data_IF_999215237415
#
_entry.id   IF_999215237415
#
_cell.length_a   1.000
_cell.length_b   1.000
_cell.length_c   1.000
_cell.angle_alpha   90.00
_cell.angle_beta   90.00
_cell.angle_gamma   90.00
#
_symmetry.space_group_name_H-M   'P 1'
#
loop_
_entity.id
_entity.type
_entity.pdbx_description
1 polymer ?
#
# COMPACT_ATOMS: atom_id res chain seq x y z
N UNK A 1 4.74 5.41 1.95
CA UNK A 1 6.14 6.08 2.23
C UNK A 1 7.38 5.81 1.90
N UNK A 2 7.49 4.04 2.21
CA UNK A 2 8.69 3.65 1.16
C UNK A 2 8.20 3.05 0.44
N UNK A 3 6.96 2.19 -0.24
CA UNK A 3 6.34 1.84 -1.43
C UNK A 3 6.47 2.99 -2.63
N UNK A 4 6.19 4.62 -1.77
CA UNK A 4 6.41 5.90 -2.67
C UNK A 4 7.75 5.58 -3.15
N UNK A 5 9.09 5.44 -2.53
CA UNK A 5 10.31 6.02 -3.05
C UNK A 5 10.69 4.72 -3.48
N UNK A 6 10.52 3.12 -3.55
CA UNK A 6 10.78 1.98 -2.95
C UNK A 6 9.73 1.22 -3.85
N UNK A 7 10.23 0.89 -5.14
CA UNK A 7 9.58 0.22 -6.05
C UNK A 7 9.98 -1.21 -6.20
N UNK A 8 9.27 -2.76 -6.29
CA UNK A 8 9.50 -4.16 -6.25
C UNK A 8 10.15 -4.68 -7.32
N UNK A 9 10.03 -3.36 -8.28
CA UNK A 9 9.85 -3.72 -9.84
C UNK A 9 11.32 -2.96 -10.35
N UNK A 10 12.41 -3.29 -10.92
CA UNK A 10 12.79 -2.04 -11.68
C UNK A 10 12.51 -1.64 -12.90
N UNK A 11 11.93 -0.42 -13.10
CA UNK A 11 11.15 0.26 -14.13
C UNK A 11 12.68 1.09 -14.92
N UNK A 12 12.13 0.66 -16.29
CA UNK A 12 13.50 1.41 -17.19
C UNK A 12 12.76 1.75 -18.24
N UNK A 13 11.16 1.78 -18.47
CA UNK A 13 10.77 2.76 -19.41
C UNK A 13 8.92 2.43 -18.65
N UNK A 14 8.20 3.66 -18.98
CA UNK A 14 6.53 3.41 -19.05
C UNK A 14 5.85 3.97 -20.48
N UNK A 15 5.46 3.56 -21.19
CA UNK A 15 4.58 4.14 -22.68
C UNK A 15 3.01 4.44 -21.49
N UNK A 16 2.84 5.72 -22.60
CA UNK A 16 1.20 5.67 -22.24
C UNK A 16 0.52 5.88 -23.70
N UNK A 17 -0.67 4.63 -23.70
CA UNK A 17 -1.67 4.79 -24.62
C UNK A 17 -3.12 5.29 -23.92
N UNK A 18 -3.55 6.15 -24.87
CA UNK A 18 -5.02 6.23 -24.69
C UNK A 18 -6.12 6.32 -25.91
N UNK A 19 -7.38 5.44 -26.04
CA UNK A 19 -8.38 4.93 -26.93
C UNK A 19 -9.54 5.77 -26.05
N UNK A 20 -10.01 6.55 -26.72
CA UNK A 20 -11.40 7.34 -25.89
C UNK A 20 -10.89 7.58 -24.50
N UNK A 21 -11.86 7.08 -24.18
CA UNK A 21 -11.77 7.41 -22.37
C UNK A 21 -10.59 6.16 -21.37
N UNK A 22 -10.26 5.61 -22.39
CA UNK A 22 -9.48 4.20 -21.55
C UNK A 22 -8.25 4.85 -21.44
N UNK A 23 -6.85 4.62 -20.51
CA UNK A 23 -6.17 4.85 -20.21
C UNK A 23 -5.13 3.40 -20.41
N UNK A 24 -4.42 3.07 -21.07
CA UNK A 24 -3.20 2.01 -21.13
C UNK A 24 -2.43 2.75 -20.97
N UNK A 25 -1.95 1.76 -19.76
CA UNK A 25 0.06 1.92 -19.20
C UNK A 25 0.78 0.54 -19.80
N UNK A 26 2.19 0.72 -20.54
CA UNK A 26 3.14 0.01 -20.56
C UNK A 26 3.97 -0.19 -19.75
N UNK A 27 4.71 -0.45 -18.59
CA UNK A 27 5.88 -0.73 -17.50
C UNK A 27 6.62 -1.60 -18.27
N UNK A 28 7.79 -1.02 -18.62
CA UNK A 28 9.36 -2.01 -19.00
C UNK A 28 9.73 -1.95 -17.73
N UNK A 29 10.30 -3.85 -17.44
CA UNK A 29 11.28 -3.69 -16.65
C UNK A 29 12.58 -3.97 -16.99
N UNK A 30 13.63 -3.84 -16.00
CA UNK A 30 15.29 -3.78 -16.36
C UNK A 30 15.42 -5.52 -15.85
N UNK A 31 16.96 -5.49 -16.37
CA UNK A 31 17.17 -6.67 -15.87
C UNK A 31 17.72 -6.93 -14.00
N UNK A 32 17.15 -7.39 -13.42
CA UNK A 32 17.64 -7.77 -12.26
C UNK A 32 18.77 -7.95 -11.87
N UNK A 33 20.09 -7.60 -10.63
CA UNK A 33 21.18 -8.09 -10.76
C UNK A 33 20.58 -9.71 -9.74
N UNK A 34 21.42 -10.54 -9.85
CA UNK A 34 21.48 -11.47 -8.36
C UNK A 34 21.06 -10.80 -6.92
N UNK A 35 19.92 -11.14 -6.20
CA UNK A 35 20.05 -10.73 -4.92
C UNK A 35 19.98 -11.22 -4.53
N UNK A 36 21.45 -10.49 -3.62
CA UNK A 36 21.67 -11.58 -1.85
C UNK A 36 20.79 -10.86 -1.16
N UNK A 37 20.27 -10.52 -1.00
CA UNK A 37 19.54 -9.68 0.49
C UNK A 37 17.95 -8.95 0.06
N UNK A 38 17.08 -9.07 0.94
CA UNK A 38 15.57 -8.88 0.61
C UNK A 38 15.43 -7.61 0.10
N UNK A 39 16.60 -6.69 0.84
CA UNK A 39 16.19 -5.00 -0.13
C UNK A 39 16.78 -5.29 -1.37
N UNK A 40 17.77 -6.15 -1.85
CA UNK A 40 18.20 -6.11 -3.57
C UNK A 40 16.89 -6.07 -4.27
N UNK A 41 15.43 -6.53 -3.72
CA UNK A 41 14.34 -6.62 -4.64
C UNK A 41 13.86 -5.19 -4.68
N UNK A 42 14.34 -3.91 -4.02
CA UNK A 42 13.91 -2.91 -3.98
C UNK A 42 14.01 -1.77 -4.89
N UNK A 43 13.52 -1.21 -5.77
CA UNK A 43 14.47 -0.52 -6.52
C UNK A 43 13.71 1.31 -5.89
N UNK A 44 14.99 2.19 -6.10
CA UNK A 44 14.55 3.60 -6.34
C UNK A 44 13.41 3.82 -7.06
N UNK A 45 11.90 4.33 -7.01
CA UNK A 45 11.34 4.83 -8.53
C UNK A 45 11.79 5.83 -8.95
N UNK A 46 12.33 5.96 -10.03
CA UNK A 46 13.18 7.32 -10.74
C UNK A 46 12.68 8.25 -11.26
N UNK A 47 12.38 9.30 -10.12
CA UNK A 47 11.25 10.15 -10.42
C UNK A 47 11.17 11.05 -11.83
N UNK A 48 12.77 11.06 -12.41
CA UNK A 48 12.66 11.35 -13.89
C UNK A 48 11.26 10.60 -14.65
N UNK A 49 10.76 9.53 -14.43
CA UNK A 49 9.98 9.27 -15.20
C UNK A 49 8.53 9.76 -15.21
N UNK A 50 8.42 10.71 -13.73
CA UNK A 50 7.16 11.44 -13.89
C UNK A 50 7.37 13.04 -13.39
N UNK A 51 8.65 13.40 -13.60
CA UNK A 51 9.36 14.77 -13.36
C UNK A 51 8.82 15.51 -15.43
N UNK A 52 8.95 14.89 -16.39
CA UNK A 52 9.28 15.24 -17.12
C UNK A 52 7.85 15.32 -18.52
N UNK A 53 7.23 13.90 -18.18
CA UNK A 53 6.06 14.19 -18.78
C UNK A 53 4.79 14.16 -17.62
N UNK A 54 5.20 13.58 -16.54
CA UNK A 54 3.96 13.44 -15.92
C UNK A 54 4.03 14.41 -14.51
N UNK A 55 4.50 15.77 -14.10
CA UNK A 55 4.30 16.75 -13.49
C UNK A 55 4.09 16.25 -12.05
N UNK A 56 4.47 16.37 -11.20
CA UNK A 56 4.78 15.86 -9.64
C UNK A 56 4.44 17.57 -9.36
N UNK A 57 3.27 17.97 -9.79
CA UNK A 57 2.41 18.94 -8.24
C UNK A 57 2.53 18.12 -7.54
N UNK A 58 3.08 18.82 -6.26
CA UNK A 58 2.91 18.52 -4.76
C UNK A 58 1.96 18.21 -4.16
N UNK A 59 0.59 18.86 -5.18
CA UNK A 59 -0.69 18.96 -4.73
C UNK A 59 -1.83 18.37 -6.04
N UNK A 60 -0.81 17.54 -7.04
CA UNK A 60 -1.49 16.66 -8.36
C UNK A 60 -1.12 15.45 -8.18
N UNK A 61 -2.01 14.49 -7.54
CA UNK A 61 -2.75 12.71 -7.67
C UNK A 61 -2.13 12.55 -8.98
N UNK A 62 -0.86 11.92 -9.12
CA UNK A 62 -0.30 11.44 -10.63
C UNK A 62 -0.82 10.12 -10.78
N UNK A 63 -2.20 10.21 -11.53
CA UNK A 63 -2.60 8.87 -11.09
C UNK A 63 -2.54 7.85 -12.17
N UNK A 64 -1.44 8.03 -12.84
CA UNK A 64 -0.24 7.17 -13.41
C UNK A 64 0.75 6.55 -12.75
N UNK A 65 1.24 7.05 -11.97
CA UNK A 65 1.97 6.80 -10.69
C UNK A 65 1.49 5.51 -9.59
N UNK A 66 0.10 6.34 -9.28
CA UNK A 66 -0.66 5.51 -8.28
C UNK A 66 -1.27 4.14 -8.85
N UNK A 67 -1.43 4.29 -9.98
CA UNK A 67 -1.99 3.03 -11.22
C UNK A 67 -0.65 2.06 -11.10
N UNK A 68 0.72 2.48 -11.61
CA UNK A 68 1.56 1.50 -11.18
C UNK A 68 2.25 1.10 -10.19
N UNK A 69 2.13 2.05 -8.81
CA UNK A 69 1.79 1.77 -7.54
C UNK A 69 1.38 0.42 -7.07
N UNK A 70 -0.29 0.40 -7.77
CA UNK A 70 -0.89 0.10 -7.02
C UNK A 70 -0.96 -1.51 -7.84
N UNK A 71 -0.05 -1.64 -9.29
CA UNK A 71 -0.09 -2.63 -10.19
C UNK A 71 0.18 -4.26 -9.36
N UNK A 72 -0.72 -5.60 -9.28
CA UNK A 72 -0.05 -6.22 -8.77
C UNK A 72 -0.01 -6.17 -7.21
N UNK A 73 0.07 -5.13 -6.21
CA UNK A 73 0.71 -5.11 -5.27
C UNK A 73 -0.65 -5.21 -4.15
N UNK A 74 -2.05 -5.46 -4.54
CA UNK A 74 -3.27 -5.61 -3.43
C UNK A 74 -2.93 -6.65 -2.39
N UNK A 75 -3.03 -7.83 -2.57
CA UNK A 75 -1.94 -8.80 -1.65
C UNK A 75 -1.17 -8.52 -0.93
N UNK A 76 0.01 -7.37 -1.21
CA UNK A 76 0.87 -6.63 -0.50
C UNK A 76 0.52 -6.02 0.26
N UNK A 77 -0.40 -4.97 -0.20
CA UNK A 77 -0.56 -3.86 0.63
C UNK A 77 -1.83 -4.78 2.11
N UNK A 78 -2.63 -5.27 1.73
CA UNK A 78 -3.04 -5.87 2.72
C UNK A 78 -1.86 -6.28 3.86
N UNK A 79 -1.23 -7.50 3.21
CA UNK A 79 -0.13 -8.03 4.46
C UNK A 79 0.71 -6.34 5.06
N UNK A 80 1.00 -5.74 4.75
CA UNK A 80 1.15 -4.39 4.99
C UNK A 80 0.70 -3.40 5.74
N UNK A 81 -0.75 -3.58 5.50
CA UNK A 81 -1.28 -2.82 6.50
C UNK A 81 -2.56 -3.46 7.58
N UNK A 82 -2.25 -4.66 7.58
CA UNK A 82 -3.05 -5.85 8.32
C UNK A 82 -2.95 -5.52 9.63
N UNK A 83 -1.66 -5.31 10.59
CA UNK A 83 -2.06 -5.00 11.90
C UNK A 83 -2.60 -3.64 12.09
N UNK A 84 -2.13 -2.53 11.45
CA UNK A 84 -2.76 -0.78 11.62
C UNK A 84 -4.34 -1.17 11.61
N UNK A 85 -4.56 -1.46 10.48
CA UNK A 85 -6.05 -1.38 9.86
C UNK A 85 -6.96 -2.62 10.80
N UNK A 86 -6.26 -3.29 11.70
CA UNK A 86 -6.90 -4.17 12.68
C UNK A 86 -6.66 -3.49 14.16
N UNK A 87 -5.91 -2.44 14.03
CA UNK A 87 -5.82 -1.48 15.68
C UNK A 87 -6.81 -0.35 15.66
N UNK A 88 -6.41 0.03 14.65
CA UNK A 88 -7.14 1.82 13.81
C UNK A 88 -9.13 1.36 14.19
N UNK A 89 -9.38 0.02 13.92
CA UNK A 89 -10.94 -0.12 13.26
C UNK A 89 -10.86 -1.18 14.59
N UNK A 90 -10.85 -1.47 15.29
CA UNK A 90 -11.01 -2.34 16.80
C UNK A 90 -12.61 -2.10 17.18
N UNK A 91 -12.16 -0.60 17.54
CA UNK A 91 -13.80 -0.70 18.32
C UNK A 91 -15.01 0.26 17.52
N UNK A 92 -14.98 0.14 16.61
CA UNK A 92 -15.90 0.73 15.23
C UNK A 92 -16.45 -0.49 14.36
N UNK A 93 -15.69 -1.76 14.23
CA UNK A 93 -15.95 -2.26 13.59
C UNK A 93 -16.29 -3.60 14.04
N UNK A 94 -17.86 -4.54 13.63
CA UNK A 94 -18.41 -5.52 14.12
C UNK A 94 -16.88 -7.00 13.05
N UNK A 95 -17.20 -6.91 12.16
CA UNK A 95 -16.31 -7.58 11.46
C UNK A 95 -15.30 -7.17 10.21
N UNK A 96 -14.06 -7.56 9.60
CA UNK A 96 -13.09 -7.19 8.93
C UNK A 96 -13.31 -8.93 7.98
N UNK A 97 -13.53 -8.69 6.94
CA UNK A 97 -12.95 -10.06 5.91
C UNK A 97 -12.27 -9.74 4.46
N UNK A 98 -11.37 -10.36 4.14
CA UNK A 98 -10.66 -10.36 3.09
C UNK A 98 -11.38 -11.06 1.88
N UNK A 99 -11.64 -10.46 0.46
CA UNK A 99 -12.22 -10.60 -0.54
C UNK A 99 -11.52 -10.44 -1.82
N UNK A 100 -11.15 -11.70 -2.13
CA UNK A 100 -10.57 -11.78 -3.66
C UNK A 100 -12.06 -11.34 -4.61
N UNK A 101 -11.69 -10.26 -5.85
CA UNK A 101 -12.55 -9.77 -6.59
C UNK A 101 -11.86 -10.14 -7.92
N UNK A 102 -12.70 -9.99 -9.10
CA UNK A 102 -12.44 -9.78 -10.29
C UNK A 102 -13.07 -8.42 -10.68
N UNK A 103 -12.15 -7.38 -10.74
CA UNK A 103 -12.84 -6.05 -11.03
C UNK A 103 -13.16 -6.01 -12.78
N UNK A 104 -14.43 -4.95 -12.83
CA UNK A 104 -14.68 -5.04 -13.97
C UNK A 104 -13.94 -4.30 -14.86
N UNK A 105 -13.90 -3.97 -16.22
CA UNK A 105 -12.96 -3.41 -16.96
C UNK A 105 -13.21 -1.69 -16.56
N UNK A 106 -12.21 -1.36 -15.99
CA UNK A 106 -12.02 -0.42 -15.96
C UNK A 106 -11.42 0.57 -16.81
N UNK A 107 -11.39 2.29 -16.43
CA UNK A 107 -10.80 2.84 -17.27
C UNK A 107 -9.50 3.34 -17.46
N UNK A 108 -8.81 1.92 -17.30
CA UNK A 108 -7.31 2.00 -16.73
C UNK A 108 -7.03 0.86 -16.97
N UNK A 109 -5.94 0.47 -17.54
CA UNK A 109 -4.93 -1.39 -17.68
C UNK A 109 -3.52 -1.15 -17.50
N UNK A 110 -2.96 -1.92 -16.78
CA UNK A 110 -1.44 -1.55 -16.72
C UNK A 110 -0.99 -2.85 -17.08
N UNK A 111 -0.28 -2.94 -18.17
CA UNK A 111 0.56 -4.01 -18.86
C UNK A 111 2.39 -3.81 -18.66
N UNK A 112 2.57 -5.15 -17.92
CA UNK A 112 4.03 -4.78 -17.55
C UNK A 112 4.77 -6.07 -18.35
N UNK A 113 5.92 -5.68 -18.77
CA UNK A 113 6.60 -6.45 -19.38
C UNK A 113 7.87 -6.34 -19.42
N UNK A 114 8.63 -7.52 -18.67
CA UNK A 114 9.87 -8.29 -17.95
C UNK A 114 11.30 -7.81 -19.05
N UNK A 115 12.08 -8.01 -18.47
CA UNK A 115 13.21 -7.77 -19.33
C UNK A 115 13.77 -8.57 -20.35
N UNK A 116 13.34 -9.12 -21.11
CA UNK A 116 13.31 -10.19 -22.03
C UNK A 116 11.87 -9.78 -23.31
N UNK A 117 10.88 -8.84 -22.95
CA UNK A 117 9.70 -8.15 -23.07
C UNK A 117 8.76 -9.61 -23.28
N UNK A 118 8.54 -9.91 -22.27
CA UNK A 118 7.60 -11.17 -22.15
C UNK A 118 6.72 -10.31 -21.36
N UNK A 119 5.45 -10.41 -21.90
CA UNK A 119 4.04 -9.75 -21.14
C UNK A 119 3.87 -10.59 -19.96
N UNK A 120 4.29 -10.05 -18.73
CA UNK A 120 3.88 -10.64 -17.41
C UNK A 120 2.63 -10.48 -16.99
N UNK A 121 1.89 -11.67 -17.42
CA UNK A 121 0.88 -12.25 -16.66
C UNK A 121 0.13 -12.08 -15.40
N UNK A 122 0.16 -11.29 -14.90
CA UNK A 122 -0.10 -11.28 -13.36
C UNK A 122 -1.55 -11.72 -13.90
N UNK A 123 -1.66 -12.63 -12.86
CA UNK A 123 -3.00 -12.67 -12.23
C UNK A 123 -4.16 -11.45 -11.74
N UNK A 124 -5.32 -11.82 -12.49
CA UNK A 124 -6.04 -10.79 -12.47
C UNK A 124 -6.86 -11.08 -11.03
N UNK A 125 -6.17 -11.46 -9.90
CA UNK A 125 -6.57 -11.01 -8.42
C UNK A 125 -6.20 -9.81 -7.59
N UNK A 126 -7.55 -9.26 -7.73
CA UNK A 126 -7.55 -8.06 -6.78
C UNK A 126 -8.15 -8.57 -5.51
N UNK A 127 -7.20 -8.11 -4.36
CA UNK A 127 -8.04 -8.23 -2.66
C UNK A 127 -8.16 -6.49 -2.35
N UNK A 128 -9.48 -7.14 -1.62
CA UNK A 128 -9.97 -5.64 -0.75
C UNK A 128 -10.68 -6.48 0.35
N UNK A 129 -10.49 -5.52 1.61
CA UNK A 129 -11.00 -5.22 2.54
C UNK A 129 -12.81 -5.10 2.41
N UNK A 130 -13.67 -5.77 3.15
CA UNK A 130 -14.80 -5.41 3.62
C UNK A 130 -15.04 -5.33 5.04
N UNK A 131 -14.99 -4.06 4.98
CA UNK A 131 -15.74 -3.54 6.84
C UNK A 131 -16.67 -3.27 7.19
N UNK A 132 -17.39 -3.95 8.26
CA UNK A 132 -19.19 -3.91 8.79
C UNK A 132 -18.94 -2.83 9.99
N UNK A 133 -19.57 -2.37 9.93
CA UNK A 133 -19.59 -1.17 11.16
C UNK A 133 -20.26 -1.90 12.29
N UNK A 134 -20.32 -2.00 13.29
CA UNK A 134 -20.63 -2.47 14.67
C UNK A 134 -22.11 -1.98 15.05
N UNK A 135 -22.23 -0.30 14.52
CA UNK A 135 -23.83 -0.03 14.65
C UNK A 135 -24.83 -0.47 13.96
N UNK A 136 -24.31 -1.08 12.83
CA UNK A 136 -25.39 -1.33 11.43
C UNK A 136 -25.39 -0.14 10.58
N UNK A 137 -24.70 0.74 10.50
CA UNK A 137 -24.55 2.11 9.43
C UNK A 137 -23.77 1.79 8.17
N UNK A 138 -23.56 0.20 8.04
CA UNK A 138 -23.50 -0.02 6.64
C UNK A 138 -22.22 -0.69 6.40
N UNK A 139 -21.74 -1.11 5.37
CA UNK A 139 -20.68 -1.87 4.74
C UNK A 139 -19.87 -1.57 4.20
N UNK A 140 -18.61 -1.33 4.45
CA UNK A 140 -17.85 -0.35 3.62
C UNK A 140 -16.55 -1.39 2.67
N UNK A 141 -15.76 -0.62 1.86
CA UNK A 141 -14.82 -1.63 1.18
C UNK A 141 -13.17 -0.70 1.34
N UNK A 142 -12.51 -1.17 1.86
CA UNK A 142 -11.39 -0.39 1.79
C UNK A 142 -10.41 -1.39 0.33
N UNK A 143 -10.02 -0.44 -1.02
CA UNK A 143 -9.59 -0.75 -1.62
C UNK A 143 -8.18 -0.15 -1.96
N UNK A 144 -7.21 -0.78 -1.38
CA UNK A 144 -5.74 -0.10 -1.15
C UNK A 144 -5.48 0.17 -2.86
N UNK A 145 -5.67 -0.42 -3.53
CA UNK A 145 -4.86 -0.96 -4.95
C UNK A 145 -5.52 -0.84 -6.52
N UNK A 146 -7.33 0.23 -6.11
CA UNK A 146 -8.55 0.31 -7.17
C UNK A 146 -8.16 1.12 -7.95
N UNK A 147 -6.46 2.00 -7.66
CA UNK A 147 -5.78 3.00 -8.87
C UNK A 147 -5.43 2.23 -9.62
N UNK A 148 -5.05 1.30 -10.00
CA UNK A 148 -4.43 0.51 -11.23
C UNK A 148 -5.99 0.05 -12.39
N UNK A 149 -6.77 0.20 -11.84
CA UNK A 149 -8.42 0.23 -12.64
C UNK A 149 -9.19 1.46 -13.12
N UNK A 150 -8.29 2.11 -12.31
CA UNK A 150 -8.59 3.98 -12.31
C UNK A 150 -9.96 4.09 -11.41
N UNK A 151 -9.74 3.45 -10.25
CA UNK A 151 -10.63 3.76 -8.71
C UNK A 151 -9.43 4.64 -7.79
N UNK A 152 -9.58 5.47 -7.82
CA UNK A 152 -8.64 6.24 -6.85
C UNK A 152 -9.13 6.62 -5.67
N UNK A 153 -10.64 6.16 -5.27
CA UNK A 153 -11.03 6.61 -3.51
C UNK A 153 -10.78 4.92 -3.05
N UNK A 154 -9.96 4.84 -2.24
CA UNK A 154 -9.49 3.80 -1.79
C UNK A 154 -10.85 3.30 -0.35
N UNK A 155 -11.92 3.81 -0.45
CA UNK A 155 -12.92 3.68 0.51
C UNK A 155 -14.26 4.01 0.00
N UNK A 156 -15.14 2.88 -0.03
CA UNK A 156 -16.25 3.34 -0.85
C UNK A 156 -17.04 2.49 -0.10
N UNK A 157 -18.35 2.33 -0.09
CA UNK A 157 -19.74 2.21 0.02
C UNK A 157 -19.64 0.61 -0.72
N UNK A 158 -19.93 -0.38 -0.14
CA UNK A 158 -19.83 -1.84 -0.50
C UNK A 158 -21.10 -1.97 -1.93
N UNK A 159 -22.57 -1.61 -1.62
CA UNK A 159 -23.52 -1.02 -2.93
C UNK A 159 -22.63 -0.63 -3.70
N UNK A 160 -22.38 0.87 -3.84
CA UNK A 160 -21.41 1.14 -5.21
C UNK A 160 -20.55 0.21 -5.86
N UNK A 161 -19.67 -0.39 -4.92
CA UNK A 161 -18.46 -1.17 -5.11
C UNK A 161 -19.10 -2.50 -6.14
N UNK A 162 -20.11 -2.82 -5.81
CA UNK A 162 -20.76 -3.93 -6.82
C UNK A 162 -20.81 -3.93 -8.25
N UNK A 163 -20.75 -2.42 -8.38
CA UNK A 163 -20.56 -1.89 -9.76
C UNK A 163 -18.90 -2.02 -10.55
N UNK A 164 -17.98 -1.97 -9.26
CA UNK A 164 -16.50 -1.84 -10.03
C UNK A 164 -15.74 -3.15 -9.95
N UNK A 165 -16.64 -4.30 -9.40
CA UNK A 165 -15.97 -5.61 -9.81
C UNK A 165 -16.68 -7.08 -8.57
N UNK A 166 -16.41 -8.16 -8.57
CA UNK A 166 -17.25 -9.08 -8.67
C UNK A 166 -16.47 -9.80 -7.33
N UNK A 167 -17.00 -10.33 -6.35
CA UNK A 167 -16.48 -11.60 -5.71
C UNK A 167 -15.79 -13.06 -6.31
N UNK A 168 -14.66 -13.29 -6.27
CA UNK A 168 -14.40 -15.02 -6.64
C UNK A 168 -14.79 -15.59 -5.91
N UNK A 169 -14.78 -15.49 -4.46
CA UNK A 169 -15.03 -16.87 -3.92
C UNK A 169 -15.77 -16.23 -2.83
N UNK A 170 -16.06 -17.17 -1.12
CA UNK A 170 -16.07 -16.77 -0.19
C UNK A 170 -15.19 -15.79 0.72
N UNK A 171 -16.01 -14.94 1.69
CA UNK A 171 -14.93 -13.77 2.25
C UNK A 171 -13.92 -14.60 3.44
N UNK A 172 -12.73 -14.30 3.53
CA UNK A 172 -12.06 -15.15 4.85
C UNK A 172 -11.80 -14.26 6.06
N UNK A 173 -12.02 -14.44 7.05
CA UNK A 173 -11.95 -13.50 8.27
C UNK A 173 -10.61 -13.07 7.66
N UNK A 174 -10.57 -11.96 8.79
CA UNK A 174 -8.95 -11.48 8.86
C UNK A 174 -8.17 -11.77 9.43
N UNK A 175 -8.59 -12.06 10.81
CA UNK A 175 -7.57 -13.22 11.51
C UNK A 175 -7.58 -14.43 11.46
N UNK A 176 -8.54 -15.18 10.33
CA UNK A 176 -8.69 -16.47 10.16
C UNK A 176 -8.06 -17.51 9.48
N UNK A 177 -7.96 -18.43 9.38
CA UNK A 177 -7.17 -19.68 8.74
C UNK A 177 -7.12 -19.33 7.16
N UNK A 178 -8.13 -18.40 6.49
CA UNK A 178 -8.46 -18.64 5.34
C UNK A 178 -7.47 -16.81 4.84
N UNK A 179 -7.30 -15.88 5.82
CA UNK A 179 -6.42 -15.09 5.67
C UNK A 179 -5.50 -14.62 4.41
N UNK A 180 -5.28 -13.63 3.84
CA UNK A 180 -3.72 -13.38 3.22
C UNK A 180 -2.90 -13.28 4.26
N UNK A 181 -3.26 -12.73 5.54
CA UNK A 181 -1.75 -13.19 6.30
C UNK A 181 -1.27 -14.37 7.26
N UNK A 182 -1.99 -15.16 7.17
CA UNK A 182 -2.43 -16.23 7.73
C UNK A 182 -1.67 -17.48 6.37
N UNK A 183 -2.18 -17.25 5.30
CA UNK A 183 -1.33 -17.75 4.09
C UNK A 183 -0.36 -17.29 3.36
N UNK A 184 0.36 -16.26 4.19
CA UNK A 184 1.52 -15.75 3.41
C UNK A 184 2.84 -16.21 4.87
N UNK A 185 2.03 -16.56 5.96
CA UNK A 185 3.17 -17.44 7.33
C UNK A 185 4.42 -18.40 6.10
N UNK A 186 3.26 -19.21 5.22
CA UNK A 186 4.78 -19.87 4.80
C UNK A 186 5.41 -19.53 3.53
N UNK A 187 4.80 -18.43 3.09
CA UNK A 187 5.82 -17.58 2.04
C UNK A 187 6.92 -16.89 1.99
N UNK A 188 6.83 -16.59 3.21
CA UNK A 188 8.22 -15.34 4.17
C UNK A 188 9.25 -16.48 4.28
N UNK A 189 9.70 -17.71 3.96
CA UNK A 189 10.72 -18.71 3.95
C UNK A 189 11.39 -18.88 3.21
N UNK A 190 10.29 -18.39 2.08
CA UNK A 190 11.06 -18.96 0.72
C UNK A 190 11.85 -17.76 0.25
N UNK A 191 13.18 -18.44 -0.40
CA UNK A 191 14.08 -17.65 -0.91
C UNK A 191 13.91 -17.32 -2.40
N UNK A 192 12.87 -16.66 -2.73
CA UNK A 192 12.33 -16.07 -3.88
C UNK A 192 11.84 -14.22 -3.61
N UNK A 193 11.79 -13.60 -4.66
CA UNK A 193 11.50 -12.49 -4.87
C UNK A 193 9.98 -12.02 -3.77
N UNK A 194 8.97 -13.61 -3.89
CA UNK A 194 7.89 -13.45 -3.66
C UNK A 194 7.99 -13.41 -1.73
N UNK A 195 9.16 -13.91 -0.92
CA UNK A 195 9.33 -14.64 -0.11
C UNK A 195 9.91 -13.13 0.68
N UNK A 196 10.75 -12.73 0.10
CA UNK A 196 11.65 -11.35 0.17
C UNK A 196 10.75 -10.41 0.20
N UNK A 197 9.82 -9.89 -0.59
CA UNK A 197 8.51 -9.32 -0.61
C UNK A 197 8.08 -9.72 0.77
N UNK A 198 7.65 -10.14 1.15
CA UNK A 198 6.13 -10.50 2.33
C UNK A 198 7.18 -10.40 2.93
N UNK A 199 8.60 -10.88 4.09
CA UNK A 199 9.12 -10.67 4.64
C UNK A 199 8.81 -9.28 5.10
N UNK A 200 9.43 -8.34 4.50
CA UNK A 200 9.96 -6.79 3.98
C UNK A 200 8.34 -6.55 4.45
N UNK A 201 6.80 -6.38 4.09
CA UNK A 201 5.85 -6.47 3.93
C UNK A 201 5.37 -6.59 5.85
N UNK A 202 5.84 -8.02 6.11
CA UNK A 202 5.76 -8.20 7.64
C UNK A 202 6.20 -6.83 8.41
N UNK A 203 7.97 -7.28 8.41
CA UNK A 203 8.07 -5.91 8.86
C UNK A 203 7.89 -4.76 8.88
N UNK A 204 7.70 -3.98 7.74
CA UNK A 204 6.82 -2.71 7.91
C UNK A 204 5.06 -3.10 8.69
N UNK A 205 4.67 -3.74 8.28
CA UNK A 205 3.18 -4.21 9.14
C UNK A 205 3.35 -3.59 10.31
N UNK A 206 4.50 -4.37 11.21
CA UNK A 206 4.99 -4.75 13.03
C UNK A 206 5.19 -3.34 13.21
N UNK A 207 5.82 -2.40 12.13
CA UNK A 207 6.41 -1.16 12.41
C UNK A 207 5.39 -0.18 12.42
N UNK A 208 4.24 -0.15 11.63
CA UNK A 208 3.11 0.75 11.70
C UNK A 208 2.27 0.61 12.87
N UNK A 209 2.12 -0.29 13.03
CA UNK A 209 1.43 -0.94 14.23
C UNK A 209 1.97 -0.28 15.78
N UNK A 210 3.34 -0.67 15.74
CA UNK A 210 4.03 -0.28 17.26
C UNK A 210 4.29 1.10 17.33
N UNK A 211 4.88 1.61 16.16
CA UNK A 211 4.98 3.23 15.91
C UNK A 211 3.44 4.03 16.22
N UNK A 212 2.67 3.49 15.72
CA UNK A 212 1.54 3.86 16.37
C UNK A 212 1.01 4.09 17.15
N UNK A 213 1.02 3.02 18.46
CA UNK A 213 1.05 2.83 19.79
C UNK A 213 1.89 3.38 20.74
N UNK A 214 2.92 3.46 20.14
CA UNK A 214 4.28 4.34 20.50
C UNK A 214 3.87 5.63 20.72
N UNK A 215 2.91 6.64 19.58
CA UNK A 215 2.59 7.86 19.06
C UNK A 215 1.62 8.22 20.24
N UNK A 216 0.84 7.11 20.26
CA UNK A 216 -0.59 7.37 21.20
C UNK A 216 -0.08 7.53 22.30
N UNK A 217 0.94 6.55 23.30
CA UNK A 217 1.69 7.18 24.57
C UNK A 217 2.32 8.20 25.09
N UNK A 218 3.25 8.33 23.66
CA UNK A 218 4.08 10.01 23.45
C UNK A 218 2.91 10.84 23.83
N UNK A 219 2.55 11.37 22.89
CA UNK A 219 1.83 12.41 22.62
C UNK A 219 0.12 12.24 23.08
N UNK A 220 0.05 11.36 24.00
CA UNK A 220 -1.73 11.03 25.28
C UNK A 220 -2.97 10.75 24.27
N UNK A 221 -2.66 10.73 23.20
CA UNK A 221 -4.03 10.65 22.09
C UNK A 221 -4.34 9.73 21.48
N UNK A 222 -5.42 9.04 21.84
CA UNK A 222 -5.78 7.69 21.59
C UNK A 222 -6.00 8.16 19.86
N UNK A 223 -6.19 7.44 18.72
CA UNK A 223 -7.09 7.36 17.42
C UNK A 223 -8.25 7.54 17.36
N UNK A 224 -8.38 6.63 18.37
CA UNK A 224 -10.01 7.03 18.80
C UNK A 224 -11.00 8.02 18.86
N UNK A 225 -10.15 8.78 19.66
CA UNK A 225 -10.31 10.06 20.24
C UNK A 225 -10.16 10.90 19.01
N UNK A 226 -8.91 11.21 18.18
CA UNK A 226 -8.69 12.17 16.84
C UNK A 226 -9.84 12.28 15.62
N UNK A 227 -10.69 11.10 15.66
CA UNK A 227 -12.20 11.10 14.81
C UNK A 227 -13.09 11.96 15.58
N UNK A 228 -12.42 12.29 17.11
CA UNK A 228 -14.00 13.27 17.97
C UNK A 228 -13.06 14.87 17.69
N UNK A 229 -11.77 15.19 17.51
CA UNK A 229 -11.41 15.91 17.70
C UNK A 229 -12.48 17.27 16.32
N UNK A 230 -11.69 18.51 16.46
CA UNK A 230 -11.91 19.79 15.75
C UNK A 230 -11.46 19.05 14.25
N UNK A 231 -11.56 19.88 13.42
CA UNK A 231 -10.54 19.48 11.83
C UNK A 231 -9.41 19.52 11.62
N UNK A 232 -9.47 20.91 12.38
CA UNK A 232 -7.60 21.50 12.23
C UNK A 232 -6.92 20.63 13.57
N UNK A 233 -7.39 20.05 14.11
CA UNK A 233 -6.24 19.29 15.62
C UNK A 233 -6.68 17.83 14.85
N UNK A 234 -7.61 17.55 13.94
CA UNK A 234 -7.62 16.37 13.28
C UNK A 234 -6.28 16.07 12.46
N UNK A 235 -6.26 17.16 11.55
CA UNK A 235 -5.34 17.51 10.45
C UNK A 235 -3.55 17.60 11.20
N UNK A 236 -3.62 18.22 11.97
CA UNK A 236 -2.31 17.99 12.77
C UNK A 236 -1.88 16.93 13.55
N UNK A 237 -2.65 16.45 13.87
CA UNK A 237 -2.55 14.82 14.61
C UNK A 237 -2.10 13.90 13.66
N UNK A 238 -2.91 14.05 12.47
CA UNK A 238 -2.95 13.26 11.54
C UNK A 238 -1.71 12.85 11.07
N UNK A 239 -1.13 14.33 10.60
CA UNK A 239 0.63 14.52 10.38
C UNK A 239 1.40 13.81 11.15
N UNK A 240 1.31 14.81 12.45
CA UNK A 240 2.18 14.07 13.25
C UNK A 240 2.47 12.55 13.20
N UNK A 241 0.95 11.95 13.59
CA UNK A 241 1.20 10.22 13.22
C UNK A 241 1.63 9.96 12.25
N UNK A 242 1.47 10.39 11.04
CA UNK A 242 2.41 10.33 9.47
C UNK A 242 3.60 9.80 10.15
N UNK A 243 4.01 11.37 10.21
CA UNK A 243 5.60 11.41 10.21
C UNK A 243 6.28 10.65 11.10
N UNK A 244 5.78 10.28 12.61
CA UNK A 244 5.98 9.61 13.53
C UNK A 244 6.31 7.66 12.58
N UNK A 245 5.32 7.65 12.14
CA UNK A 245 5.20 5.58 11.54
C UNK A 245 5.87 5.72 10.44
N UNK A 246 5.87 6.57 9.95
CA UNK A 246 6.74 7.31 8.26
C UNK A 246 8.80 6.59 8.76
N UNK A 247 8.95 7.44 9.90
CA UNK A 247 10.23 7.70 10.45
C UNK A 247 10.76 6.12 11.19
N UNK A 248 9.75 5.71 12.03
CA UNK A 248 9.79 3.89 12.39
C UNK A 248 10.20 3.21 10.88
N UNK A 249 9.49 3.60 10.18
CA UNK A 249 9.46 2.07 9.00
C UNK A 249 11.01 2.46 8.25
N UNK A 250 11.17 4.08 7.68
CA UNK A 250 12.44 4.32 7.32
C UNK A 250 13.56 3.94 8.30
N UNK A 251 13.83 3.69 9.55
CA UNK A 251 14.58 2.92 10.04
C UNK A 251 14.98 1.86 10.36
N UNK A 252 13.81 0.90 10.35
CA UNK A 252 13.72 0.07 10.13
C UNK A 252 14.05 -0.89 8.91
N UNK A 253 14.15 -0.34 7.69
CA UNK A 253 14.38 -0.79 6.33
C UNK A 253 15.98 -0.07 6.44
N UNK A 254 16.68 0.94 6.55
CA UNK A 254 18.13 2.12 6.64
C UNK A 254 18.60 0.44 7.49
N UNK A 255 18.09 -0.11 8.48
CA UNK A 255 18.80 -0.98 9.32
C UNK A 255 19.26 -2.32 8.54
N UNK A 256 18.35 -2.75 7.80
CA UNK A 256 17.54 -3.95 7.06
C UNK A 256 18.71 -4.02 5.66
N UNK A 257 18.70 -2.46 5.51
CA UNK A 257 19.80 -2.38 4.21
C UNK A 257 21.34 -2.06 4.55
N UNK A 258 21.78 -1.64 5.93
CA UNK A 258 22.74 -1.78 6.33
C UNK A 258 23.40 -0.25 6.03
N UNK A 259 22.36 0.92 5.42
CA UNK A 259 22.49 2.05 4.94
C UNK A 259 23.13 2.46 6.43
N UNK A 260 24.08 3.32 6.26
CA UNK A 260 24.30 4.46 7.58
C UNK A 260 22.94 5.19 7.40
N UNK A 261 22.57 5.60 8.48
CA UNK A 261 21.23 6.21 8.53
C UNK A 261 21.45 7.90 7.75
N UNK A 262 20.79 7.58 6.40
CA UNK A 262 20.70 9.04 6.01
C UNK A 262 20.18 10.61 6.26
N UNK A 263 19.24 10.47 7.55
CA UNK A 263 19.01 11.06 8.32
C UNK A 263 19.55 11.76 9.61
N UNK A 264 20.85 11.73 9.60
CA UNK A 264 21.16 12.17 10.65
C UNK A 264 21.64 13.95 10.17
N UNK A 265 21.46 14.02 8.42
CA UNK A 265 21.90 15.52 8.11
C UNK A 265 19.92 16.28 7.84
N UNK A 266 19.09 15.83 8.01
CA UNK A 266 17.95 16.73 8.03
C UNK A 266 17.62 16.22 9.08
N UNK A 267 17.50 17.93 9.82
CA UNK A 267 17.33 18.35 11.33
C UNK A 267 15.82 18.16 11.71
N UNK A 268 15.40 17.50 10.97
CA UNK A 268 14.00 17.10 11.64
C UNK A 268 13.88 16.79 12.51
N UNK A 269 13.85 16.92 14.08
CA UNK A 269 14.14 17.00 15.40
C UNK A 269 12.88 16.64 15.36
N UNK A 270 12.45 15.65 16.21
CA UNK A 270 11.26 15.14 16.41
C UNK A 270 10.54 16.09 17.07
N UNK A 271 9.05 16.93 16.83
CA UNK A 271 8.39 18.28 17.02
C UNK A 271 8.51 17.81 18.45
N UNK A 272 9.14 18.76 19.57
CA UNK A 272 9.43 18.62 20.93
C UNK A 272 7.09 18.93 21.64
N UNK A 273 7.06 18.26 22.53
CA UNK A 273 5.81 18.40 22.92
C UNK A 273 5.72 19.81 23.31
N UNK A 274 4.60 20.51 22.35
CA UNK A 274 4.16 21.56 22.74
C UNK A 274 2.87 21.57 23.70
#
# INVERSE_FOLDING_TARGET
MYQSKLFDRKVVGITKNREGSHVGLVVHEGEIPTPTKDHDWLYNLSYKWFEEEFQDDENSENEDKRAILAHAASMQSIIMLHDIVGYFLKDIVYAISEVQVMPARGQRSVLVFDSNNELEVSSLEHFILVIALKNNSGTFILDLCGAQYGFYQPISRFDEYKARGRAVGPPALFNGPGSIRYRTEHIKDEKTRRGALTRLNLEVSQKLFVGAVNWEHEYGTPIAKMLQASPTMFENRKEGLLHYVAYEVQECLDKMTGAKDPFRYMGIGAPGPT
#
